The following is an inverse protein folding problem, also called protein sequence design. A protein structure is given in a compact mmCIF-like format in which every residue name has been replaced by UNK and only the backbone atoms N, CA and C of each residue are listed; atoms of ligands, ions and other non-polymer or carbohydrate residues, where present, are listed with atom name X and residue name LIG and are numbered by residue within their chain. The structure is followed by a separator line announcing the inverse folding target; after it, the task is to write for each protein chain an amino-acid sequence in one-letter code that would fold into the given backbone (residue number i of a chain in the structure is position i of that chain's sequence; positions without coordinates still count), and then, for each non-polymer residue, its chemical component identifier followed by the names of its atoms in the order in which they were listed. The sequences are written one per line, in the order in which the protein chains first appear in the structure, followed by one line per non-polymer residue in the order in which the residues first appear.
data_IF_459164726038
#
_entry.id   IF_459164726038
#
_cell.length_a   1.000
_cell.length_b   1.000
_cell.length_c   1.000
_cell.angle_alpha   90.00
_cell.angle_beta   90.00
_cell.angle_gamma   90.00
#
_symmetry.space_group_name_H-M   'P 1'
#
loop_
_entity.id
_entity.type
_entity.pdbx_description
1 polymer ?
#
# COMPACT_ATOMS: atom_id res chain seq x y z
N UNK A 1 16.09 -2.76 41.21
CA UNK A 1 15.68 -3.97 39.94
C UNK A 1 14.36 -4.61 39.44
N UNK A 2 13.18 -3.94 40.38
CA UNK A 2 12.26 -3.98 39.59
C UNK A 2 11.40 -3.42 39.01
N UNK A 3 12.06 -2.07 38.74
CA UNK A 3 11.83 -0.95 37.50
C UNK A 3 12.18 -1.98 36.16
N UNK A 4 13.38 -2.26 36.56
CA UNK A 4 14.04 -3.08 34.93
C UNK A 4 12.99 -4.41 34.42
N UNK A 5 12.71 -5.29 35.43
CA UNK A 5 12.01 -6.36 34.95
C UNK A 5 10.74 -5.62 34.23
N UNK A 6 9.48 -4.88 35.36
CA UNK A 6 8.37 -4.08 34.67
C UNK A 6 8.71 -3.53 33.55
N UNK A 7 10.15 -3.18 32.40
CA UNK A 7 10.31 -2.20 31.66
C UNK A 7 10.24 -3.53 30.71
N UNK A 8 10.89 -4.16 30.73
CA UNK A 8 11.35 -5.69 30.26
C UNK A 8 10.08 -6.28 29.84
N UNK A 9 9.22 -6.59 30.44
CA UNK A 9 7.64 -6.99 30.28
C UNK A 9 6.52 -5.69 29.94
N UNK A 10 6.89 -4.90 29.87
CA UNK A 10 5.90 -4.12 29.19
C UNK A 10 6.38 -3.45 27.47
N UNK A 11 7.56 -4.27 27.34
CA UNK A 11 8.48 -3.76 26.05
C UNK A 11 7.92 -4.87 25.37
N UNK A 12 8.12 -5.90 25.69
CA UNK A 12 8.08 -7.39 25.04
C UNK A 12 6.36 -7.15 24.56
N UNK A 13 5.34 -7.13 25.08
CA UNK A 13 3.97 -6.99 25.30
C UNK A 13 3.53 -5.80 23.67
N UNK A 14 4.31 -4.68 24.31
CA UNK A 14 3.90 -3.58 22.73
C UNK A 14 4.60 -4.39 21.76
N UNK A 15 5.88 -5.15 21.71
CA UNK A 15 6.17 -5.26 20.18
C UNK A 15 5.58 -6.66 19.76
N UNK A 16 5.33 -7.51 20.67
CA UNK A 16 3.94 -8.27 20.14
C UNK A 16 2.58 -7.72 19.68
N UNK A 17 2.06 -6.59 20.48
CA UNK A 17 0.74 -6.39 19.97
C UNK A 17 0.85 -6.02 18.75
N UNK A 18 2.34 -5.26 18.85
CA UNK A 18 2.26 -4.32 17.25
C UNK A 18 2.58 -5.96 16.05
N UNK A 19 3.42 -5.99 16.22
CA UNK A 19 3.49 -7.79 15.06
C UNK A 19 1.86 -8.14 14.75
N UNK A 20 1.03 -8.55 15.59
CA UNK A 20 -0.12 -9.16 15.94
C UNK A 20 -1.13 -8.13 15.10
N UNK A 21 -1.24 -6.59 15.79
CA UNK A 21 -1.98 -5.76 14.80
C UNK A 21 -1.48 -5.84 12.82
N UNK A 22 0.06 -5.79 12.81
CA UNK A 22 0.45 -5.80 11.35
C UNK A 22 -0.05 -7.22 10.83
N UNK A 23 0.44 -7.86 11.59
CA UNK A 23 -0.08 -9.29 11.08
C UNK A 23 -1.42 -9.70 9.73
N UNK A 24 -2.70 -9.12 10.94
CA UNK A 24 -3.67 -8.71 11.36
C UNK A 24 -4.27 -8.13 10.04
N UNK A 25 -3.57 -7.05 10.03
CA UNK A 25 -3.62 -6.10 8.73
C UNK A 25 -3.21 -6.40 7.59
N UNK A 26 -2.20 -7.00 7.36
CA UNK A 26 -1.17 -7.98 6.68
C UNK A 26 -2.54 -8.43 5.73
N UNK A 27 -2.83 -9.54 6.33
CA UNK A 27 -4.11 -10.82 6.04
C UNK A 27 -5.38 -9.87 5.86
N UNK A 28 -5.74 -8.67 6.29
CA UNK A 28 -6.96 -8.40 5.50
C UNK A 28 -6.93 -7.74 4.36
N UNK A 29 -5.64 -7.04 3.93
CA UNK A 29 -5.12 -6.23 3.14
C UNK A 29 -5.39 -7.51 1.90
N UNK A 30 -4.20 -8.90 1.87
CA UNK A 30 -4.41 -9.73 0.99
C UNK A 30 -5.91 -10.28 0.55
N UNK A 31 -6.71 -10.30 1.58
CA UNK A 31 -7.98 -10.65 1.23
C UNK A 31 -9.03 -9.92 0.34
N UNK A 32 -8.61 -8.64 0.93
CA UNK A 32 -9.57 -7.37 0.00
C UNK A 32 -8.92 -7.51 -1.26
N UNK A 33 -7.50 -7.55 -1.69
CA UNK A 33 -6.49 -7.14 -2.75
C UNK A 33 -7.31 -8.30 -3.57
N UNK A 34 -7.42 -9.65 -3.13
CA UNK A 34 -7.93 -11.08 -3.68
C UNK A 34 -9.12 -10.54 -4.34
N UNK A 35 -10.23 -10.17 -3.29
CA UNK A 35 -11.45 -10.35 -4.04
C UNK A 35 -11.66 -9.10 -4.75
N UNK A 36 -10.93 -8.14 -4.70
CA UNK A 36 -10.94 -6.51 -5.93
C UNK A 36 -10.07 -7.24 -6.96
N UNK A 37 -8.94 -8.16 -6.84
CA UNK A 37 -8.23 -8.94 -8.31
C UNK A 37 -9.15 -9.62 -8.51
N UNK A 38 -10.30 -10.41 -7.91
CA UNK A 38 -11.26 -11.02 -9.15
C UNK A 38 -12.10 -10.16 -9.74
N UNK A 39 -12.81 -9.42 -9.16
CA UNK A 39 -13.66 -8.59 -9.83
C UNK A 39 -13.19 -7.98 -11.28
N UNK A 40 -11.94 -6.88 -10.83
CA UNK A 40 -11.40 -7.17 -11.97
C UNK A 40 -10.95 -7.83 -12.87
N UNK A 41 -10.72 -8.86 -12.83
CA UNK A 41 -10.60 -9.78 -13.37
C UNK A 41 -11.46 -10.27 -14.61
N UNK A 42 -12.87 -9.99 -13.90
CA UNK A 42 -14.04 -10.53 -14.48
C UNK A 42 -14.70 -9.21 -15.64
N UNK A 43 -14.07 -7.47 -15.50
CA UNK A 43 -14.56 -6.81 -15.87
C UNK A 43 -13.33 -5.93 -17.08
N UNK A 44 -12.32 -6.69 -17.07
CA UNK A 44 -11.06 -6.61 -17.73
C UNK A 44 -10.86 -7.54 -18.65
N UNK A 45 -11.02 -7.34 -20.04
CA UNK A 45 -10.99 -8.49 -21.16
C UNK A 45 -9.37 -8.93 -21.08
N UNK A 46 -9.10 -9.78 -20.03
CA UNK A 46 -7.28 -10.01 -20.01
C UNK A 46 -6.96 -11.69 -20.69
N UNK A 47 -6.15 -11.66 -21.63
CA UNK A 47 -5.78 -12.92 -22.16
C UNK A 47 -5.86 -13.97 -20.80
N UNK A 48 -5.94 -14.97 -21.56
CA UNK A 48 -6.09 -16.81 -19.97
C UNK A 48 -4.78 -16.77 -19.65
N UNK A 49 -3.83 -16.87 -20.36
CA UNK A 49 -2.22 -16.80 -19.89
C UNK A 49 -1.57 -16.02 -18.79
N UNK A 50 -2.48 -14.68 -18.49
CA UNK A 50 -2.38 -13.57 -17.76
C UNK A 50 -3.10 -13.42 -16.79
N UNK A 51 -3.98 -14.35 -16.59
CA UNK A 51 -5.01 -13.90 -15.41
C UNK A 51 -4.33 -13.98 -13.89
N UNK A 52 -3.77 -15.02 -14.24
CA UNK A 52 -3.18 -15.02 -12.67
C UNK A 52 -1.98 -14.08 -11.99
N UNK A 53 -1.44 -13.51 -13.25
CA UNK A 53 -0.77 -12.24 -12.74
C UNK A 53 -0.78 -11.27 -12.60
N UNK A 54 -2.36 -11.21 -13.23
CA UNK A 54 -2.84 -9.59 -13.30
C UNK A 54 -3.72 -9.65 -11.38
N UNK A 55 -3.86 -10.55 -10.94
CA UNK A 55 -4.80 -10.99 -9.93
C UNK A 55 -3.62 -11.10 -8.86
N UNK A 56 -2.20 -11.35 -9.13
CA UNK A 56 -1.25 -11.52 -8.05
C UNK A 56 -0.89 -9.67 -7.71
N UNK A 57 -0.81 -8.91 -9.05
CA UNK A 57 -0.28 -7.50 -8.96
C UNK A 57 -1.41 -6.75 -8.41
N UNK A 58 -2.49 -7.12 -8.76
CA UNK A 58 -4.00 -6.63 -7.57
C UNK A 58 -3.59 -6.40 -6.14
N UNK A 59 -3.10 -7.95 -5.68
CA UNK A 59 -3.12 -8.16 -4.40
C UNK A 59 -1.83 -7.55 -4.19
N UNK A 60 -0.43 -7.58 -4.92
CA UNK A 60 0.58 -6.93 -4.33
C UNK A 60 0.33 -5.02 -4.20
N UNK A 61 -0.53 -4.73 -5.33
CA UNK A 61 -0.61 -3.13 -5.19
C UNK A 61 -1.59 -2.54 -3.89
N UNK A 62 -2.51 -3.57 -3.50
CA UNK A 62 -3.89 -3.15 -2.44
C UNK A 62 -2.49 -3.58 -1.30
N UNK A 63 -1.69 -4.63 -1.05
CA UNK A 63 -0.76 -4.72 0.28
C UNK A 63 -0.40 -3.68 0.62
N UNK A 64 0.60 -2.95 -0.82
CA UNK A 64 1.75 -1.53 -0.70
C UNK A 64 0.69 -0.68 -0.17
N UNK A 65 -0.36 -0.24 -0.45
CA UNK A 65 -0.89 0.73 -0.27
C UNK A 65 -1.92 0.89 1.08
N UNK A 66 -2.36 -0.61 1.51
CA UNK A 66 -2.80 -0.58 2.87
C UNK A 66 -1.39 -0.46 3.44
N UNK A 67 -0.20 -0.87 3.89
CA UNK A 67 0.68 -1.32 4.30
C UNK A 67 0.60 0.69 4.87
N UNK A 68 1.53 1.10 3.89
CA UNK A 68 1.99 2.65 3.48
C UNK A 68 0.80 3.28 4.54
N UNK A 69 -0.45 3.63 4.02
CA UNK A 69 -1.32 3.79 4.61
C UNK A 69 -1.61 3.72 6.15
N UNK A 70 -1.67 2.38 6.69
CA UNK A 70 -1.15 2.10 8.02
C UNK A 70 -0.29 2.72 9.18
N UNK A 71 0.94 2.09 8.05
CA UNK A 71 2.31 3.13 8.88
C UNK A 71 1.99 4.57 8.86
N UNK A 72 1.74 5.44 7.94
CA UNK A 72 1.37 7.00 7.78
C UNK A 72 0.48 7.24 9.24
N UNK A 73 -0.77 6.63 9.39
CA UNK A 73 -1.86 6.82 10.30
C UNK A 73 -1.54 6.61 11.80
N UNK A 74 -0.43 5.40 11.90
CA UNK A 74 0.22 5.27 12.99
C UNK A 74 1.23 6.48 13.29
N UNK A 75 2.02 6.69 12.53
CA UNK A 75 2.87 7.74 12.36
C UNK A 75 2.99 9.18 12.73
N UNK A 76 2.31 9.50 11.98
CA UNK A 76 1.24 10.99 11.69
C UNK A 76 0.23 11.52 12.16
N UNK A 77 -0.60 10.28 12.83
CA UNK A 77 -2.05 10.15 12.95
C UNK A 77 -3.11 10.97 12.09
N UNK A 78 -3.83 11.95 12.52
CA UNK A 78 -4.86 12.48 11.44
C UNK A 78 -4.51 13.28 10.12
N UNK A 79 -3.08 13.88 10.49
CA UNK A 79 -2.02 14.45 9.39
C UNK A 79 -2.02 13.29 7.82
N UNK A 80 -1.54 11.91 8.54
CA UNK A 80 -1.31 11.33 7.17
C UNK A 80 -2.86 11.37 6.24
N UNK A 81 -3.60 10.85 7.54
CA UNK A 81 -5.22 10.77 6.70
C UNK A 81 -5.80 11.54 5.57
N UNK A 82 -5.20 12.95 6.28
CA UNK A 82 -5.41 14.27 5.15
C UNK A 82 -4.65 13.96 4.21
N UNK A 83 -3.57 13.92 4.34
CA UNK A 83 -2.26 13.69 3.17
C UNK A 83 -3.09 12.11 1.99
N UNK A 84 -3.14 11.57 2.66
CA UNK A 84 -3.58 9.94 1.58
C UNK A 84 -5.16 10.60 0.46
N UNK A 85 -6.14 11.43 1.72
CA UNK A 85 -7.29 12.05 0.88
C UNK A 85 -6.69 12.66 -0.42
N UNK A 86 -5.26 13.77 -0.33
CA UNK A 86 -5.15 14.41 -0.97
C UNK A 86 -4.59 13.88 -2.61
N UNK A 87 -4.16 13.12 -2.02
CA UNK A 87 -3.42 12.15 -3.05
C UNK A 87 -4.39 11.46 -3.92
N UNK A 88 -5.31 10.64 -3.16
CA UNK A 88 -6.32 10.24 -3.90
C UNK A 88 -7.19 11.11 -5.01
N UNK A 89 -7.63 12.35 -4.24
CA UNK A 89 -8.35 13.77 -4.64
C UNK A 89 -7.31 14.06 -6.26
N UNK A 90 -6.17 13.88 -6.27
CA UNK A 90 -5.41 14.44 -7.50
C UNK A 90 -5.51 13.41 -8.15
N UNK A 91 -5.73 11.86 -7.96
CA UNK A 91 -5.41 11.07 -8.60
C UNK A 91 -7.06 11.10 -9.88
N UNK A 92 -8.13 11.92 -8.88
CA UNK A 92 -9.52 11.66 -9.31
C UNK A 92 -9.35 12.39 -10.24
N UNK A 93 -8.42 13.59 -10.27
CA UNK A 93 -8.53 14.79 -10.92
C UNK A 93 -7.43 14.64 -12.22
N UNK A 94 -6.33 13.83 -12.04
CA UNK A 94 -5.47 13.54 -13.16
C UNK A 94 -6.59 12.70 -13.90
N UNK A 95 -7.25 11.58 -13.34
CA UNK A 95 -8.21 10.49 -14.00
C UNK A 95 -9.38 11.23 -15.14
N UNK A 96 -10.13 11.95 -14.55
CA UNK A 96 -10.84 12.91 -14.91
C UNK A 96 -10.44 13.87 -16.13
N UNK A 97 -9.19 14.64 -16.00
CA UNK A 97 -8.58 15.09 -17.36
C UNK A 97 -8.39 13.86 -18.92
N UNK A 98 -10.03 13.82 -19.30
CA UNK A 98 -10.09 12.99 -20.46
C UNK A 98 -9.65 12.93 -21.59
N UNK A 99 -8.54 12.29 -22.14
CA UNK A 99 -7.80 11.96 -23.04
C UNK A 99 -7.00 11.66 -23.27
N UNK A 100 -5.60 11.84 -22.32
CA UNK A 100 -4.50 11.30 -22.38
C UNK A 100 -3.59 10.27 -21.03
N UNK A 101 -3.69 9.54 -21.57
CA UNK A 101 -2.85 8.74 -20.37
C UNK A 101 -2.37 9.73 -18.71
N UNK A 102 -3.22 9.07 -17.89
CA UNK A 102 -2.56 9.88 -16.92
C UNK A 102 -1.22 10.41 -16.20
N UNK A 103 -0.11 9.24 -17.35
CA UNK A 103 1.23 9.52 -16.95
C UNK A 103 1.49 10.93 -17.68
N UNK A 104 0.87 11.31 -18.51
CA UNK A 104 1.35 12.38 -19.94
C UNK A 104 0.79 13.97 -19.13
N UNK A 105 -0.04 13.66 -18.21
CA UNK A 105 -0.45 15.20 -17.77
C UNK A 105 0.78 15.26 -16.34
N UNK A 106 0.90 16.58 -15.90
CA UNK A 106 2.29 17.11 -15.12
C UNK A 106 2.03 16.86 -13.49
N UNK A 107 0.00 16.24 -13.71
CA UNK A 107 -0.25 15.93 -12.20
C UNK A 107 -0.15 14.29 -11.99
N UNK A 108 -0.30 13.52 -12.82
CA UNK A 108 -0.10 12.33 -12.88
C UNK A 108 1.28 11.97 -12.79
N UNK A 109 1.93 12.49 -13.25
CA UNK A 109 4.18 12.56 -12.95
C UNK A 109 4.28 12.60 -11.30
N UNK A 110 2.99 13.36 -10.63
CA UNK A 110 3.56 13.37 -9.42
C UNK A 110 3.05 12.53 -8.37
N UNK A 111 1.67 11.61 -9.52
CA UNK A 111 1.09 10.51 -8.48
C UNK A 111 1.39 9.46 -8.27
N UNK A 112 1.64 9.16 -7.59
CA UNK A 112 2.34 7.36 -7.51
C UNK A 112 1.65 6.65 -8.00
N UNK A 113 0.04 7.03 -7.67
CA UNK A 113 -0.95 5.82 -8.12
C UNK A 113 -1.46 5.58 -9.70
N UNK A 114 -0.43 7.05 -10.18
CA UNK A 114 -0.81 7.08 -11.99
C UNK A 114 0.23 6.47 -12.63
N UNK A 115 1.30 5.72 -11.71
CA UNK A 115 2.55 4.89 -12.37
C UNK A 115 1.83 3.37 -12.39
N UNK A 116 1.18 2.91 -11.14
CA UNK A 116 0.84 1.76 -10.98
C UNK A 116 -0.54 1.94 -12.11
N UNK A 117 -1.55 2.75 -12.53
CA UNK A 117 -2.48 2.92 -13.46
C UNK A 117 -1.41 2.64 -14.90
N UNK A 118 -0.60 3.19 -14.77
CA UNK A 118 -0.27 2.69 -16.20
C UNK A 118 0.71 1.56 -16.23
N UNK A 119 0.97 1.14 -15.40
CA UNK A 119 1.79 -0.35 -15.26
C UNK A 119 0.54 -1.42 -15.84
N UNK A 120 -0.55 -1.10 -15.61
CA UNK A 120 -1.59 -2.17 -15.69
C UNK A 120 -2.22 -1.96 -17.01
N UNK A 121 -2.18 -0.68 -17.71
CA UNK A 121 -2.05 -0.31 -19.09
C UNK A 121 -1.59 -1.34 -19.70
N UNK A 122 -0.24 -0.85 -19.49
CA UNK A 122 1.02 -1.67 -20.36
C UNK A 122 0.97 -3.77 -20.50
N UNK A 123 0.31 -3.52 -18.72
CA UNK A 123 -0.01 -5.25 -18.81
C UNK A 123 -1.39 -5.76 -19.35
N UNK A 124 -1.97 -5.20 -19.59
CA UNK A 124 -3.88 -5.42 -20.71
C UNK A 124 -2.93 -5.36 -21.99
N UNK A 125 -2.45 -4.45 -22.22
CA UNK A 125 -1.96 -4.50 -23.76
C UNK A 125 -0.95 -5.23 -24.28
N UNK A 126 -0.42 -6.10 -23.24
CA UNK A 126 0.75 -6.98 -23.18
C UNK A 126 2.30 -6.75 -24.44
N UNK A 127 2.41 -4.86 -23.98
CA UNK A 127 3.66 -4.45 -23.67
C UNK A 127 4.70 -4.44 -23.16
N UNK A 128 5.88 -4.10 -23.74
CA UNK A 128 7.09 -4.89 -22.60
C UNK A 128 7.26 -4.16 -21.02
N UNK A 129 7.93 -4.94 -20.59
CA UNK A 129 8.31 -4.49 -19.21
C UNK A 129 7.73 -4.56 -17.80
N UNK A 130 6.48 -4.96 -17.43
CA UNK A 130 6.00 -4.91 -16.58
C UNK A 130 6.38 -5.82 -15.56
N UNK A 131 7.53 -6.50 -15.33
CA UNK A 131 8.28 -7.23 -14.55
C UNK A 131 9.16 -6.09 -13.26
N UNK A 132 9.49 -4.74 -13.79
CA UNK A 132 10.03 -3.45 -13.49
C UNK A 132 9.16 -3.20 -12.12
N UNK A 133 7.86 -3.48 -12.56
CA UNK A 133 6.50 -2.17 -11.64
C UNK A 133 6.51 -3.65 -10.35
N UNK A 134 6.59 -4.74 -11.14
CA UNK A 134 6.04 -6.14 -10.46
C UNK A 134 6.82 -5.85 -8.73
N UNK A 135 8.36 -5.91 -9.20
CA UNK A 135 9.63 -6.01 -8.41
C UNK A 135 9.16 -4.96 -7.51
N UNK A 136 8.86 -3.69 -8.17
CA UNK A 136 8.90 -2.04 -7.64
C UNK A 136 8.03 -1.95 -6.79
N UNK A 137 7.17 -2.86 -6.45
CA UNK A 137 5.42 -2.89 -6.07
C UNK A 137 6.05 -3.92 -4.75
N UNK A 138 6.79 -5.10 -5.09
CA UNK A 138 7.45 -5.89 -4.09
C UNK A 138 7.86 -5.32 -3.40
N UNK A 139 9.21 -4.26 -3.63
CA UNK A 139 10.39 -4.01 -2.49
C UNK A 139 9.57 -2.57 -1.70
N UNK A 140 8.74 -2.41 -2.16
CA UNK A 140 7.70 -1.05 -1.42
C UNK A 140 6.67 -1.83 -0.18
N UNK A 141 6.37 -3.24 -0.66
CA UNK A 141 5.39 -3.91 0.39
C UNK A 141 6.34 -4.40 1.32
N UNK A 142 7.78 -4.68 1.17
CA UNK A 142 8.80 -5.30 2.31
C UNK A 142 9.00 -4.49 2.63
N UNK A 143 9.02 -2.97 2.29
CA UNK A 143 9.50 -1.38 3.00
C UNK A 143 8.17 -1.62 4.05
N UNK A 144 7.05 -1.18 3.49
CA UNK A 144 5.76 -0.89 4.36
C UNK A 144 6.24 -1.87 5.74
N UNK A 145 5.89 -3.59 5.10
CA UNK A 145 5.44 -4.45 6.06
C UNK A 145 6.68 -4.25 7.65
N UNK A 146 7.75 -3.90 7.05
CA UNK A 146 9.03 -3.35 7.72
C UNK A 146 9.05 -2.51 8.72
N UNK A 147 8.39 -1.15 8.29
CA UNK A 147 8.09 0.21 8.48
C UNK A 147 6.67 -0.50 9.85
N UNK A 148 5.62 -1.03 9.41
CA UNK A 148 4.58 -1.09 10.51
C UNK A 148 5.07 -2.34 11.60
N UNK A 149 6.11 -2.94 11.27
CA UNK A 149 6.93 -3.93 11.75
C UNK A 149 7.75 -3.34 13.41
N UNK A 150 8.58 -2.14 12.38
CA UNK A 150 9.15 -1.16 13.59
C UNK A 150 8.42 -0.18 14.05
N UNK A 151 7.16 -0.01 14.39
CA UNK A 151 6.97 1.15 15.01
C UNK A 151 7.62 1.34 16.47
N UNK A 152 8.62 2.42 16.36
CA UNK A 152 8.59 2.83 17.20
C UNK A 152 7.45 3.89 17.96
N UNK A 153 7.03 3.61 19.31
CA UNK A 153 6.50 4.79 19.63
C UNK A 153 6.85 6.33 19.71
N UNK A 154 6.58 7.15 18.21
CA UNK A 154 7.06 8.61 18.51
C UNK A 154 6.24 10.06 19.29
N UNK A 155 5.75 9.23 20.46
CA UNK A 155 5.28 9.82 21.43
C UNK A 155 6.07 9.47 22.82
N UNK A 156 7.13 9.62 23.55
CA UNK A 156 6.72 9.92 24.53
C UNK A 156 5.92 11.43 24.51
N UNK A 157 4.58 11.27 24.65
CA UNK A 157 3.85 12.17 25.26
C UNK A 157 4.24 12.72 26.86
N UNK A 158 4.80 13.33 27.64
CA UNK A 158 4.74 12.98 28.84
C UNK A 158 3.45 13.98 29.16
N UNK A 159 2.40 13.07 29.11
CA UNK A 159 1.43 13.59 30.13
C UNK A 159 1.85 14.12 31.50
N UNK A 160 1.82 15.66 31.16
CA UNK A 160 2.20 16.24 32.49
C UNK A 160 1.30 16.07 33.66
#
# INVERSE_FOLDING_TARGET
MLQFIHNHFSQHNKIWNSVVVTAVISGIAMLEGFVIGLVAMNQFDILEGYRLKFVMMVVLTMCAFVLVNTYLLRQIRTIGMCLMLIVLAIYFVAMNQLGASPTQTTLGKISPLSYVDAAYFNFLNAEQSTLLVVILLFVITIIGFLLNLVIKPLTKVRLF
#
